data_IF_474738644216
#
_entry.id   IF_474738644216
#
_cell.length_a   1.000
_cell.length_b   1.000
_cell.length_c   1.000
_cell.angle_alpha   90.00
_cell.angle_beta   90.00
_cell.angle_gamma   90.00
#
_symmetry.space_group_name_H-M   'P 1'
#
loop_
_entity.id
_entity.type
_entity.pdbx_description
1 polymer ?
#
# COMPACT_ATOMS: atom_id res chain seq x y z
N UNK A 1 1.85 64.03 32.08
CA UNK A 1 1.08 63.96 30.33
C UNK A 1 1.22 62.47 30.53
N UNK A 2 0.65 61.84 30.56
CA UNK A 2 0.13 60.02 30.46
C UNK A 2 0.12 59.71 29.52
N UNK A 3 1.24 59.51 28.71
CA UNK A 3 1.09 58.67 27.45
C UNK A 3 0.71 57.18 27.74
N UNK A 4 -0.69 56.34 27.80
CA UNK A 4 -1.00 55.26 27.25
C UNK A 4 -0.51 54.78 26.12
N UNK A 5 0.84 53.72 26.11
CA UNK A 5 1.04 53.42 26.09
C UNK A 5 -0.33 52.05 25.03
N UNK A 6 -1.12 52.03 23.97
CA UNK A 6 -2.31 51.01 23.46
C UNK A 6 -1.45 49.69 23.29
N UNK A 7 -1.08 49.02 24.26
CA UNK A 7 -0.67 47.28 23.70
C UNK A 7 -1.65 46.90 23.00
N UNK A 8 -2.86 47.27 22.45
CA UNK A 8 -3.84 46.38 21.84
C UNK A 8 -3.30 45.92 20.47
N UNK A 9 -2.57 46.50 19.53
CA UNK A 9 -2.80 46.30 18.47
C UNK A 9 -1.62 45.60 17.86
N UNK A 10 -0.66 45.05 18.68
CA UNK A 10 0.80 44.00 18.44
C UNK A 10 0.47 42.65 18.67
N UNK A 11 -0.60 42.50 19.54
CA UNK A 11 -0.58 40.61 19.97
C UNK A 11 -0.95 39.50 18.98
N UNK A 12 -1.73 40.35 18.07
CA UNK A 12 -2.12 38.89 17.25
C UNK A 12 -1.34 38.57 16.22
N UNK A 13 -0.08 39.36 15.55
CA UNK A 13 0.23 39.51 14.52
C UNK A 13 2.02 38.68 14.89
N UNK A 14 2.05 38.49 16.19
CA UNK A 14 3.45 38.25 16.64
C UNK A 14 3.50 36.69 16.67
N UNK A 15 2.11 35.92 17.45
CA UNK A 15 2.10 34.70 17.19
C UNK A 15 1.28 34.20 15.87
N UNK A 16 1.47 34.89 14.64
CA UNK A 16 1.03 33.86 13.31
C UNK A 16 2.64 33.83 12.90
N UNK A 17 3.11 32.32 12.30
CA UNK A 17 4.05 31.99 11.74
C UNK A 17 4.20 33.15 10.32
N UNK A 18 4.91 33.80 10.39
CA UNK A 18 4.75 34.41 8.48
C UNK A 18 5.73 33.94 7.77
N UNK A 19 6.25 32.65 7.64
CA UNK A 19 6.53 31.76 6.40
C UNK A 19 5.11 30.24 6.39
N UNK A 20 4.86 29.73 7.70
CA UNK A 20 3.64 29.31 7.32
C UNK A 20 2.14 29.50 6.54
N UNK A 21 1.42 28.75 5.60
CA UNK A 21 0.12 29.56 5.62
C UNK A 21 -0.87 28.94 6.94
N UNK A 22 -1.65 30.46 7.17
CA UNK A 22 -2.75 30.31 8.61
C UNK A 22 -3.82 29.51 7.98
N UNK A 23 -4.00 28.88 6.26
CA UNK A 23 -4.57 27.91 6.41
C UNK A 23 -4.34 27.26 5.57
N UNK A 24 -4.94 26.03 5.41
CA UNK A 24 -4.97 24.73 4.30
C UNK A 24 -5.76 24.66 3.80
N UNK A 25 -5.62 24.41 2.48
CA UNK A 25 -6.78 23.77 1.47
C UNK A 25 -6.91 22.47 1.60
N UNK A 26 -7.71 21.40 1.96
CA UNK A 26 -7.78 20.66 2.40
C UNK A 26 -7.36 19.27 1.09
N UNK A 27 -7.76 19.64 -0.06
CA UNK A 27 -6.96 18.81 -1.05
C UNK A 27 -5.89 19.14 -1.13
N UNK A 28 -4.80 19.84 -0.50
CA UNK A 28 -3.49 19.33 -0.77
C UNK A 28 -3.28 18.68 0.67
N UNK A 29 -3.96 18.37 1.58
CA UNK A 29 -3.79 17.12 2.78
C UNK A 29 -4.34 15.71 2.26
N UNK A 30 -5.11 15.86 1.06
CA UNK A 30 -6.06 14.35 0.72
C UNK A 30 -4.32 14.02 -0.62
N UNK A 31 -3.89 15.18 -1.07
CA UNK A 31 -3.37 14.82 -2.14
C UNK A 31 -1.47 14.13 -1.16
N UNK A 32 -1.08 14.94 -0.17
CA UNK A 32 -0.53 14.30 0.94
C UNK A 32 -0.73 13.06 1.61
N UNK A 33 -1.79 12.89 1.81
CA UNK A 33 -2.29 11.54 2.39
C UNK A 33 -2.03 10.49 1.08
N UNK A 34 -2.57 10.53 -0.33
CA UNK A 34 -2.49 9.72 -1.50
C UNK A 34 -1.06 9.28 -1.51
N UNK A 35 0.22 10.61 -1.92
CA UNK A 35 1.46 10.16 -2.09
C UNK A 35 1.94 8.89 -0.54
N UNK A 36 1.16 9.46 0.89
CA UNK A 36 2.14 8.55 1.84
C UNK A 36 0.86 7.27 2.17
N UNK A 37 0.24 6.80 1.78
CA UNK A 37 -0.26 5.63 1.46
C UNK A 37 0.40 4.33 0.72
N UNK A 38 1.43 4.92 -0.04
CA UNK A 38 2.36 3.74 -0.44
C UNK A 38 3.20 2.64 0.59
N UNK A 39 2.92 1.80 0.68
CA UNK A 39 3.53 0.64 1.57
C UNK A 39 5.63 1.10 1.55
N UNK A 40 5.54 1.20 2.76
CA UNK A 40 6.64 1.32 2.82
C UNK A 40 7.65 0.14 2.84
N UNK A 41 8.91 0.44 3.04
CA UNK A 41 10.00 -0.97 2.09
C UNK A 41 9.82 -1.98 3.02
N UNK A 42 9.32 -2.29 4.13
CA UNK A 42 8.86 -3.06 4.95
C UNK A 42 8.59 -4.14 4.68
N UNK A 43 7.71 -3.97 3.81
CA UNK A 43 6.94 -5.06 3.11
C UNK A 43 7.39 -6.08 2.33
N UNK A 44 8.93 -5.69 2.20
CA UNK A 44 9.67 -6.66 1.68
C UNK A 44 10.33 -7.74 2.71
N UNK A 45 10.54 -7.11 3.62
CA UNK A 45 11.09 -8.01 5.28
C UNK A 45 9.93 -8.92 5.13
N UNK A 46 8.56 -8.64 5.21
CA UNK A 46 7.74 -9.41 6.18
C UNK A 46 6.51 -9.84 5.19
N UNK A 47 5.59 -9.64 4.17
CA UNK A 47 4.70 -9.45 3.57
C UNK A 47 5.25 -10.32 2.45
N UNK A 48 5.80 -10.29 1.50
CA UNK A 48 6.47 -10.85 0.25
C UNK A 48 7.55 -12.06 0.83
N UNK A 49 7.74 -11.69 2.08
CA UNK A 49 8.62 -13.39 2.58
C UNK A 49 7.80 -14.03 2.67
N UNK A 50 6.47 -13.85 3.87
CA UNK A 50 5.49 -14.87 4.38
C UNK A 50 4.42 -15.35 3.06
N UNK A 51 4.10 -14.96 2.12
CA UNK A 51 3.83 -15.10 0.70
C UNK A 51 4.55 -15.97 -0.21
N UNK A 52 5.82 -15.89 0.15
CA UNK A 52 7.10 -16.57 -0.48
C UNK A 52 6.98 -16.30 -2.03
N UNK A 53 7.20 -14.85 -2.00
CA UNK A 53 7.27 -14.60 -3.76
C UNK A 53 9.19 -13.74 -3.71
N UNK A 54 9.74 -13.12 -2.30
CA UNK A 54 11.02 -12.55 -2.67
C UNK A 54 11.21 -13.38 -0.66
N UNK A 55 13.19 -13.25 -1.05
CA UNK A 55 13.38 -13.49 0.41
C UNK A 55 14.77 -13.25 0.27
N UNK A 56 15.49 -12.85 1.65
CA UNK A 56 16.67 -12.34 1.52
C UNK A 56 17.52 -13.74 2.39
N UNK A 57 19.16 -14.06 2.26
CA UNK A 57 19.74 -14.89 3.22
C UNK A 57 20.30 -13.78 4.62
N UNK A 58 20.81 -12.20 4.37
CA UNK A 58 21.29 -11.49 4.80
C UNK A 58 20.88 -11.15 6.24
N UNK A 59 21.22 -11.68 7.74
CA UNK A 59 20.59 -11.55 8.61
C UNK A 59 20.22 -10.25 8.72
N UNK A 60 19.67 -9.78 9.98
CA UNK A 60 19.55 -8.33 10.75
C UNK A 60 18.25 -7.53 10.26
N UNK A 61 18.25 -7.62 8.82
CA UNK A 61 17.47 -6.57 8.45
C UNK A 61 16.11 -7.84 7.96
N UNK A 62 16.47 -9.23 7.16
CA UNK A 62 15.37 -9.72 6.64
C UNK A 62 15.21 -11.54 6.85
N UNK A 63 15.42 -11.59 8.30
CA UNK A 63 15.68 -12.92 9.02
C UNK A 63 14.03 -12.69 8.96
N UNK A 64 13.18 -11.89 9.13
CA UNK A 64 11.61 -11.76 9.82
C UNK A 64 11.43 -12.87 9.01
N UNK A 65 10.51 -12.89 7.72
CA UNK A 65 10.17 -13.52 7.31
C UNK A 65 10.67 -15.15 6.92
N UNK A 66 11.46 -14.96 6.99
CA UNK A 66 12.68 -16.28 6.22
C UNK A 66 12.86 -17.29 7.64
N UNK A 67 12.97 -17.11 8.71
CA UNK A 67 13.05 -17.41 9.39
C UNK A 67 11.86 -17.72 10.89
N UNK A 68 11.18 -17.12 10.77
CA UNK A 68 9.65 -16.47 11.45
C UNK A 68 9.97 -15.92 12.35
N UNK A 69 10.97 -14.87 12.50
CA UNK A 69 11.47 -13.98 13.62
C UNK A 69 10.62 -13.03 13.96
N UNK A 70 10.49 -12.88 15.28
CA UNK A 70 9.87 -11.48 15.86
C UNK A 70 10.67 -10.24 15.41
N UNK A 71 10.60 -9.53 14.49
CA UNK A 71 11.50 -8.17 14.30
C UNK A 71 10.15 -6.71 14.32
N UNK A 72 10.31 -6.29 15.21
CA UNK A 72 9.32 -4.66 15.73
C UNK A 72 9.80 -3.80 14.63
N UNK A 73 11.28 -3.88 14.50
CA UNK A 73 11.37 -2.62 13.83
C UNK A 73 10.97 -2.39 12.43
N UNK A 74 10.59 -3.26 11.30
CA UNK A 74 9.66 -3.29 9.74
C UNK A 74 8.49 -2.79 10.49
N UNK A 75 7.45 -2.94 11.18
CA UNK A 75 6.38 -3.47 11.41
C UNK A 75 6.02 -1.50 11.61
N UNK A 76 6.81 -1.24 12.81
CA UNK A 76 7.09 0.06 13.70
C UNK A 76 6.65 1.50 12.14
N UNK A 77 7.35 0.71 10.66
CA UNK A 77 7.48 2.21 9.69
C UNK A 77 6.02 2.18 9.15
N UNK A 78 5.37 1.00 9.16
CA UNK A 78 3.65 1.14 8.58
C UNK A 78 2.76 1.80 9.37
N UNK A 79 3.06 1.48 10.24
CA UNK A 79 2.51 2.22 11.78
C UNK A 79 2.65 3.89 11.65
N UNK A 80 3.76 4.21 11.29
CA UNK A 80 4.40 5.87 11.66
C UNK A 80 3.69 6.28 10.42
N UNK A 81 3.65 5.73 9.66
CA UNK A 81 3.43 6.04 7.95
C UNK A 81 1.90 6.40 7.87
N UNK A 82 0.98 5.33 8.48
CA UNK A 82 -0.62 5.55 7.81
C UNK A 82 -0.63 6.23 8.81
N UNK A 83 -0.39 6.25 10.26
CA UNK A 83 -1.19 6.98 11.03
C UNK A 83 -0.85 8.16 11.36
N UNK A 84 0.57 8.69 10.98
CA UNK A 84 1.13 10.36 10.79
C UNK A 84 0.89 11.21 9.61
N UNK A 85 0.62 10.03 8.47
CA UNK A 85 0.88 10.91 7.11
C UNK A 85 -0.18 10.73 6.47
N UNK A 86 -1.38 9.94 7.07
CA UNK A 86 -2.64 8.89 6.08
C UNK A 86 -3.34 9.72 6.87
N UNK A 87 -3.88 8.65 8.00
CA UNK A 87 -5.00 8.89 9.11
C UNK A 87 -4.99 10.61 9.33
N UNK A 88 -4.53 11.25 9.91
CA UNK A 88 -4.36 12.64 10.58
C UNK A 88 -4.71 13.09 9.34
N UNK A 89 -4.03 12.92 8.09
CA UNK A 89 -4.36 14.27 6.69
C UNK A 89 -5.91 13.51 6.67
N UNK A 90 -5.96 12.51 6.58
CA UNK A 90 -8.23 12.42 6.31
C UNK A 90 -8.46 12.32 6.90
N UNK A 91 -8.27 12.78 8.40
CA UNK A 91 -9.39 13.21 9.28
C UNK A 91 -9.54 14.79 9.21
N UNK A 92 -8.49 15.58 9.27
CA UNK A 92 -8.40 16.75 8.75
C UNK A 92 -9.37 16.83 7.66
N UNK A 93 -8.81 16.64 6.20
CA UNK A 93 -9.89 16.52 5.08
C UNK A 93 -11.24 16.18 5.49
N UNK A 94 -11.95 15.38 6.10
CA UNK A 94 -13.24 14.80 6.22
C UNK A 94 -13.48 15.96 7.18
N UNK A 95 -13.08 16.74 8.08
CA UNK A 95 -13.70 17.80 9.14
C UNK A 95 -13.71 19.00 8.25
N UNK A 96 -12.80 19.13 7.68
CA UNK A 96 -12.94 20.89 6.90
C UNK A 96 -13.29 20.95 5.82
N UNK A 97 -13.37 19.77 4.95
CA UNK A 97 -14.40 19.44 3.61
C UNK A 97 -15.71 19.20 4.12
N UNK A 98 -16.10 18.52 5.43
CA UNK A 98 -17.37 18.80 5.78
C UNK A 98 -18.27 19.69 6.30
N UNK A 99 -17.28 20.59 7.01
CA UNK A 99 -17.66 21.66 6.96
C UNK A 99 -17.59 22.75 5.73
N UNK A 100 -17.32 22.39 5.22
CA UNK A 100 -17.62 23.38 3.65
C UNK A 100 -18.54 23.13 2.54
N UNK A 101 -20.25 23.05 2.18
CA UNK A 101 -20.96 22.67 1.79
C UNK A 101 -20.56 21.88 0.17
N UNK A 102 -19.92 22.97 -0.60
CA UNK A 102 -19.47 22.48 -1.88
C UNK A 102 -18.42 21.98 -1.91
N UNK A 103 -18.18 21.27 -1.05
CA UNK A 103 -16.68 20.41 -1.09
C UNK A 103 -17.33 18.61 -1.00
N UNK A 104 -18.36 19.09 -0.70
CA UNK A 104 -18.95 16.83 -0.59
C UNK A 104 -18.02 15.88 -1.00
N UNK A 105 -17.70 16.34 -2.21
CA UNK A 105 -16.97 15.26 -2.89
C UNK A 105 -15.53 15.24 -2.29
N UNK A 106 -14.67 15.70 -1.93
CA UNK A 106 -13.32 16.37 -1.26
C UNK A 106 -13.65 15.16 0.11
N UNK A 107 -14.76 15.61 0.79
CA UNK A 107 -15.01 15.07 2.37
C UNK A 107 -15.23 13.58 1.79
N UNK A 108 -16.00 12.73 1.15
CA UNK A 108 -16.28 11.48 0.64
C UNK A 108 -14.96 10.76 -0.20
N UNK A 109 -14.00 11.50 -1.09
CA UNK A 109 -12.45 10.89 -1.38
C UNK A 109 -11.50 10.76 0.13
N UNK A 110 -11.68 11.35 0.79
CA UNK A 110 -11.13 11.50 2.59
C UNK A 110 -11.75 10.26 3.09
N UNK A 111 -13.14 10.12 3.19
CA UNK A 111 -13.38 8.96 4.13
C UNK A 111 -13.37 7.59 2.98
N UNK A 112 -12.80 7.41 1.59
CA UNK A 112 -12.85 6.03 0.69
C UNK A 112 -11.15 5.95 1.80
N UNK A 113 -10.41 6.89 1.20
CA UNK A 113 -8.67 6.63 0.97
C UNK A 113 -8.82 6.92 2.41
N UNK A 114 -9.24 7.17 4.04
CA UNK A 114 -9.10 6.89 5.27
C UNK A 114 -9.47 5.38 5.34
N UNK A 115 -10.65 4.68 5.06
CA UNK A 115 -11.05 3.62 4.65
C UNK A 115 -10.10 1.95 4.62
N UNK A 116 -9.44 2.47 2.98
CA UNK A 116 -8.37 1.79 2.34
C UNK A 116 -7.25 1.82 3.22
N UNK A 117 -6.85 3.17 4.16
CA UNK A 117 -5.54 3.16 4.99
C UNK A 117 -6.09 2.49 6.39
N UNK A 118 -7.09 2.45 6.91
CA UNK A 118 -7.19 1.96 7.99
C UNK A 118 -7.55 0.13 7.97
N UNK A 119 -8.08 -0.17 6.71
CA UNK A 119 -7.60 -1.63 5.91
C UNK A 119 -6.70 -2.18 6.23
N UNK A 120 -5.57 -1.18 5.56
CA UNK A 120 -4.23 -2.35 5.86
C UNK A 120 -3.65 -1.88 6.77
N UNK A 121 -4.05 -0.79 8.05
CA UNK A 121 -3.72 -1.11 9.44
C UNK A 121 -3.73 -2.43 9.94
N UNK A 122 -5.43 -2.33 9.80
CA UNK A 122 -6.02 -3.72 10.59
C UNK A 122 -5.44 -4.92 10.27
N UNK A 123 -5.20 -5.08 8.71
CA UNK A 123 -4.82 -6.52 8.24
C UNK A 123 -3.78 -7.08 9.27
N UNK A 124 -2.59 -5.89 9.22
CA UNK A 124 -1.58 -6.58 9.76
C UNK A 124 -1.46 -6.79 11.10
N UNK A 125 -2.58 -5.73 11.80
CA UNK A 125 -2.07 -5.81 13.50
C UNK A 125 -3.00 -5.65 14.08
N UNK A 126 -4.57 -6.37 13.28
CA UNK A 126 -5.49 -7.16 14.23
C UNK A 126 -6.23 -5.74 14.92
N UNK A 127 -6.53 -5.25 16.34
CA UNK A 127 -7.19 -4.43 17.23
C UNK A 127 -6.39 -3.15 17.16
N UNK A 128 -7.05 -1.85 16.72
CA UNK A 128 -6.18 -0.96 16.59
C UNK A 128 -6.60 0.46 16.59
N UNK A 129 -5.97 1.58 17.30
CA UNK A 129 -7.06 3.13 17.17
C UNK A 129 -7.40 3.05 16.06
N UNK A 130 -8.92 2.97 15.97
CA UNK A 130 -9.44 3.44 14.47
C UNK A 130 -10.51 4.83 15.14
N UNK A 131 -11.56 4.72 15.84
CA UNK A 131 -13.04 5.54 16.25
C UNK A 131 -11.82 6.59 16.59
N UNK A 132 -11.16 6.77 17.35
CA UNK A 132 -10.49 8.34 18.13
C UNK A 132 -9.56 8.43 17.58
N UNK A 133 -8.77 7.47 16.39
CA UNK A 133 -7.29 7.56 16.11
C UNK A 133 -7.25 9.51 14.80
N UNK A 134 -6.02 10.23 15.07
CA UNK A 134 -6.21 11.30 14.39
C UNK A 134 -6.59 12.13 15.03
N UNK A 135 -7.20 12.39 16.01
CA UNK A 135 -7.87 13.43 17.05
C UNK A 135 -7.07 14.27 17.59
N UNK A 136 -5.87 14.03 18.06
CA UNK A 136 -5.00 14.79 18.72
C UNK A 136 -4.64 16.07 18.39
N UNK A 137 -5.33 16.81 16.99
CA UNK A 137 -5.25 18.14 17.09
C UNK A 137 -6.81 18.57 17.13
N UNK A 138 -7.65 18.06 16.86
CA UNK A 138 -9.04 18.39 16.66
C UNK A 138 -9.79 18.03 17.93
N UNK A 139 -9.81 17.13 18.44
CA UNK A 139 -10.21 17.15 19.68
C UNK A 139 -9.19 16.39 21.46
N UNK A 140 -8.40 17.00 20.89
CA UNK A 140 -6.85 16.85 21.94
C UNK A 140 -6.83 15.53 22.65
N UNK A 141 -7.70 14.19 21.64
CA UNK A 141 -7.10 13.31 22.21
C UNK A 141 -5.71 12.41 21.29
N UNK A 142 -4.73 12.17 22.93
CA UNK A 142 -3.30 11.67 22.78
C UNK A 142 -3.37 10.40 22.61
N UNK A 143 -4.37 9.51 23.79
CA UNK A 143 -4.28 8.06 24.14
C UNK A 143 -5.80 7.47 23.24
N UNK A 144 -5.89 7.25 22.15
CA UNK A 144 -6.92 6.90 21.48
C UNK A 144 -6.61 5.38 22.11
N UNK A 145 -7.99 5.01 22.19
CA UNK A 145 -8.46 3.54 22.37
C UNK A 145 -8.06 2.48 21.41
N UNK A 146 -8.39 1.82 21.30
CA UNK A 146 -8.27 0.46 20.36
C UNK A 146 -9.52 -0.05 20.18
N UNK A 147 -9.81 -0.48 19.09
CA UNK A 147 -11.19 -0.89 18.45
C UNK A 147 -10.82 -2.76 18.59
N UNK A 148 -12.39 -3.36 18.24
CA UNK A 148 -11.77 -4.61 17.76
C UNK A 148 -11.74 -4.98 15.97
N UNK A 149 -10.57 -5.59 15.60
CA UNK A 149 -11.27 -5.37 14.05
C UNK A 149 -12.21 -5.97 13.19
N UNK A 150 -12.94 -6.81 14.30
CA UNK A 150 -14.97 -6.69 13.66
C UNK A 150 -15.31 -5.67 13.79
N UNK A 151 -15.09 -5.07 14.81
CA UNK A 151 -16.21 -3.30 14.32
C UNK A 151 -15.49 -2.59 13.78
N UNK A 152 -14.06 -2.35 13.23
CA UNK A 152 -13.46 -1.97 12.51
C UNK A 152 -14.21 -2.70 11.30
N UNK A 153 -13.85 -3.77 10.90
CA UNK A 153 -14.68 -4.13 9.25
C UNK A 153 -15.86 -3.67 9.08
N UNK A 154 -16.76 -3.53 10.25
CA UNK A 154 -18.23 -3.15 10.02
C UNK A 154 -18.40 -1.54 9.85
N UNK A 155 -17.66 -0.70 10.31
CA UNK A 155 -17.73 0.47 10.06
C UNK A 155 -16.85 1.10 8.76
N UNK A 156 -15.69 -0.09 8.44
CA UNK A 156 -15.49 0.24 6.83
C UNK A 156 -16.19 0.13 5.92
N UNK A 157 -17.17 -0.46 6.13
CA UNK A 157 -17.99 -1.59 5.11
C UNK A 157 -19.54 -0.16 4.74
N UNK A 158 -19.43 0.65 5.84
CA UNK A 158 -20.12 1.60 5.84
C UNK A 158 -19.85 2.44 5.60
N UNK A 159 -18.66 2.96 5.61
CA UNK A 159 -17.85 3.89 5.42
C UNK A 159 -17.51 3.96 3.89
N UNK A 160 -17.27 3.07 3.41
CA UNK A 160 -16.96 2.53 1.67
C UNK A 160 -18.09 2.57 0.94
N UNK A 161 -19.64 2.16 1.55
CA UNK A 161 -20.97 2.26 1.10
C UNK A 161 -21.05 3.10 0.92
N UNK A 162 -21.24 4.38 1.89
CA UNK A 162 -22.03 5.55 2.26
C UNK A 162 -21.15 6.59 1.33
N UNK A 163 -19.76 6.32 1.32
CA UNK A 163 -18.60 7.53 0.70
C UNK A 163 -18.99 7.40 -0.88
N UNK A 164 -19.02 6.03 -1.19
CA UNK A 164 -18.75 5.60 -2.58
C UNK A 164 -20.43 5.85 -3.12
N UNK A 165 -21.36 6.43 -2.63
CA UNK A 165 -22.63 6.56 -2.76
C UNK A 165 -23.07 7.84 -3.28
N UNK A 166 -22.24 8.81 -2.04
CA UNK A 166 -22.86 10.13 -2.02
C UNK A 166 -21.66 10.77 -2.53
N UNK A 167 -20.66 10.06 -3.85
CA UNK A 167 -20.34 11.17 -4.55
C UNK A 167 -21.06 11.52 -6.34
N UNK A 168 -20.81 12.70 -6.41
CA UNK A 168 -21.56 13.46 -6.81
C UNK A 168 -21.18 14.01 -8.37
N UNK A 169 -21.49 13.24 -9.31
CA UNK A 169 -20.55 13.85 -11.05
C UNK A 169 -20.57 15.63 -11.07
N UNK A 170 -21.76 15.75 -10.94
CA UNK A 170 -22.38 16.68 -10.67
C UNK A 170 -22.26 18.49 -9.93
N UNK A 171 -21.14 17.83 -8.60
CA UNK A 171 -20.99 18.34 -7.52
C UNK A 171 -19.37 19.05 -8.50
N UNK A 172 -18.88 20.01 -7.19
CA UNK A 172 -17.54 20.25 -7.54
C UNK A 172 -16.54 19.06 -7.57
N UNK A 173 -15.59 19.69 -8.81
CA UNK A 173 -14.74 18.63 -9.13
C UNK A 173 -12.87 19.02 -8.42
N UNK A 174 -12.66 18.38 -7.64
CA UNK A 174 -10.97 18.99 -7.07
C UNK A 174 -9.76 18.26 -8.34
N UNK A 175 -9.84 19.11 -9.62
CA UNK A 175 -9.12 19.07 -10.12
C UNK A 175 -7.69 18.63 -10.11
N UNK A 176 -6.85 18.99 -8.98
CA UNK A 176 -6.34 18.66 -8.18
C UNK A 176 -5.58 17.48 -7.66
N UNK A 177 -6.62 16.50 -8.00
CA UNK A 177 -6.85 15.25 -6.98
C UNK A 177 -5.36 14.33 -7.98
N UNK A 178 -4.27 13.85 -7.40
CA UNK A 178 -3.67 13.32 -7.69
C UNK A 178 -3.84 11.88 -7.95
N UNK A 179 -5.03 11.08 -7.48
CA UNK A 179 -5.31 10.11 -7.84
C UNK A 179 -5.80 9.84 -9.47
N UNK A 180 -6.81 10.40 -9.57
CA UNK A 180 -7.63 10.23 -10.78
C UNK A 180 -8.44 11.75 -11.15
N UNK A 181 -7.01 12.55 -10.89
CA UNK A 181 -7.52 14.15 -11.81
C UNK A 181 -8.71 14.64 -11.19
N UNK A 182 -9.38 13.91 -9.90
CA UNK A 182 -10.99 14.81 -9.89
C UNK A 182 -12.47 14.05 -10.60
N UNK A 183 -11.76 12.86 -11.17
CA UNK A 183 -12.87 11.86 -11.66
C UNK A 183 -13.63 11.28 -10.97
N UNK A 184 -14.71 11.53 -10.54
CA UNK A 184 -15.47 11.14 -9.61
C UNK A 184 -16.16 9.70 -10.05
N UNK A 185 -16.07 9.57 -11.14
CA UNK A 185 -16.78 8.12 -11.65
C UNK A 185 -15.30 7.00 -11.21
N UNK A 186 -14.29 7.49 -11.40
CA UNK A 186 -12.93 6.29 -11.17
C UNK A 186 -13.03 6.38 -9.63
N UNK A 187 -13.62 7.40 -8.75
CA UNK A 187 -13.47 7.99 -7.46
C UNK A 187 -14.83 6.38 -6.63
N UNK A 188 -15.78 6.48 -6.87
CA UNK A 188 -16.72 5.52 -7.04
C UNK A 188 -16.25 3.73 -7.00
N UNK A 189 -15.66 3.51 -8.74
CA UNK A 189 -15.16 2.70 -8.94
C UNK A 189 -14.14 2.10 -8.03
N UNK A 190 -13.10 3.31 -7.46
CA UNK A 190 -12.24 2.88 -6.42
C UNK A 190 -12.83 2.08 -5.36
N UNK A 191 -14.03 3.06 -4.62
CA UNK A 191 -14.25 3.08 -3.49
C UNK A 191 -15.11 1.50 -3.60
N UNK A 192 -15.56 1.31 -4.07
CA UNK A 192 -16.82 -0.11 -4.50
C UNK A 192 -15.81 -1.32 -4.57
N UNK A 193 -14.51 -1.34 -5.51
CA UNK A 193 -13.42 -2.18 -5.34
C UNK A 193 -12.72 -2.51 -4.14
N UNK A 194 -12.88 -1.39 -2.94
CA UNK A 194 -12.59 -1.54 -1.87
C UNK A 194 -13.67 -2.22 -1.32
N UNK A 195 -14.67 -2.04 -1.44
CA UNK A 195 -15.82 -2.85 -0.77
C UNK A 195 -16.14 -4.07 -0.83
N UNK A 196 -15.51 -4.48 -2.00
CA UNK A 196 -15.64 -6.16 -2.63
C UNK A 196 -14.47 -6.29 -2.20
N UNK A 197 -13.13 -6.11 -1.99
CA UNK A 197 -12.08 -6.55 -0.88
C UNK A 197 -12.27 -6.68 0.39
N UNK A 198 -13.01 -5.60 0.92
CA UNK A 198 -13.69 -6.23 2.46
C UNK A 198 -14.68 -7.38 2.66
N UNK A 199 -15.93 -7.17 2.16
CA UNK A 199 -16.34 -8.72 2.05
C UNK A 199 -15.79 -9.43 1.41
N UNK A 200 -14.85 -10.00 0.91
CA UNK A 200 -14.06 -10.97 0.30
C UNK A 200 -13.15 -11.30 1.46
N UNK A 201 -13.25 -10.33 2.27
CA UNK A 201 -12.08 -11.20 3.34
C UNK A 201 -13.08 -11.60 4.84
N UNK A 202 -14.22 -11.11 4.82
CA UNK A 202 -15.37 -11.54 5.59
C UNK A 202 -15.91 -12.84 5.41
N UNK A 203 -15.39 -13.38 4.42
CA UNK A 203 -16.13 -14.70 3.70
C UNK A 203 -16.39 -15.59 4.45
N UNK A 204 -14.95 -15.74 5.77
CA UNK A 204 -14.71 -17.34 6.59
C UNK A 204 -15.20 -16.81 7.60
N UNK A 205 -15.34 -15.22 8.18
CA UNK A 205 -15.93 -14.47 9.03
C UNK A 205 -16.92 -14.59 9.91
N UNK A 206 -18.03 -14.23 8.57
CA UNK A 206 -19.19 -13.90 8.59
C UNK A 206 -20.04 -13.85 6.87
N UNK A 207 -19.98 -15.03 6.61
CA UNK A 207 -20.62 -15.50 4.97
C UNK A 207 -21.39 -14.47 4.15
N UNK A 208 -22.50 -14.36 5.80
CA UNK A 208 -23.76 -13.74 5.14
C UNK A 208 -23.56 -12.42 4.78
N UNK A 209 -22.74 -11.56 5.75
CA UNK A 209 -22.22 -10.09 5.56
C UNK A 209 -21.61 -10.01 4.05
N UNK A 210 -20.41 -11.04 4.04
CA UNK A 210 -19.72 -11.10 3.21
C UNK A 210 -20.22 -11.04 2.10
N UNK A 211 -21.29 -11.81 1.47
CA UNK A 211 -22.46 -11.80 0.26
C UNK A 211 -23.18 -10.36 0.12
N UNK A 212 -24.19 -10.04 1.04
CA UNK A 212 -24.34 -8.83 0.92
C UNK A 212 -23.38 -7.38 0.61
N UNK A 213 -22.09 -7.49 1.04
CA UNK A 213 -21.16 -6.87 0.88
C UNK A 213 -20.86 -6.67 -0.34
N UNK A 214 -20.38 -8.15 -0.84
CA UNK A 214 -20.51 -8.09 -1.96
C UNK A 214 -20.99 -7.49 -3.41
N UNK A 215 -22.70 -7.93 -3.25
CA UNK A 215 -23.18 -7.48 -4.03
C UNK A 215 -23.50 -6.52 -4.26
N UNK A 216 -23.25 -6.03 -2.98
CA UNK A 216 -23.62 -4.06 -2.98
C UNK A 216 -22.21 -3.38 -4.17
N UNK A 217 -21.02 -3.95 -3.39
CA UNK A 217 -19.64 -3.40 -4.70
C UNK A 217 -20.09 -3.81 -6.23
N UNK A 218 -20.56 -4.63 -6.23
CA UNK A 218 -20.86 -5.46 -7.77
C UNK A 218 -21.89 -4.05 -8.59
N UNK A 219 -22.91 -3.79 -7.41
CA UNK A 219 -24.23 -3.26 -7.71
C UNK A 219 -23.76 -1.39 -8.61
N UNK A 220 -22.80 -1.16 -7.29
CA UNK A 220 -21.88 -0.08 -7.36
C UNK A 220 -20.95 0.45 -8.50
N UNK A 221 -20.28 -0.99 -8.98
CA UNK A 221 -19.59 -0.91 -9.98
C UNK A 221 -18.11 -0.56 -9.77
N UNK A 222 -17.18 -1.16 -9.53
CA UNK A 222 -15.82 -1.90 -9.33
C UNK A 222 -15.37 -1.62 -10.68
N UNK A 223 -13.59 -1.84 -10.32
CA UNK A 223 -12.60 -0.81 -11.48
C UNK A 223 -12.58 -2.59 -12.29
N UNK A 224 -12.75 -2.57 -13.45
CA UNK A 224 -12.46 -3.80 -14.37
C UNK A 224 -11.44 -3.79 -15.54
N UNK A 225 -11.51 -2.21 -16.23
CA UNK A 225 -10.09 -1.84 -16.89
C UNK A 225 -9.15 -1.34 -16.32
N UNK A 226 -7.93 -1.73 -16.75
CA UNK A 226 -6.59 -1.22 -16.54
C UNK A 226 -6.76 0.44 -16.38
N UNK A 227 -7.34 1.22 -17.29
CA UNK A 227 -7.23 2.39 -16.83
C UNK A 227 -7.75 3.36 -16.03
N UNK A 228 -8.89 2.67 -14.95
CA UNK A 228 -8.76 3.01 -13.67
C UNK A 228 -8.48 2.37 -12.87
N UNK A 229 -7.26 1.38 -12.90
CA UNK A 229 -6.67 0.98 -11.81
C UNK A 229 -6.34 2.53 -10.90
N UNK A 230 -6.31 1.37 -9.22
CA UNK A 230 -5.99 2.97 -8.46
C UNK A 230 -4.58 2.85 -8.00
N UNK A 231 -3.74 3.64 -8.51
CA UNK A 231 -1.90 4.12 -7.84
C UNK A 231 -1.83 4.96 -8.20
N UNK A 232 -0.41 5.44 -7.02
CA UNK A 232 0.31 6.56 -6.75
C UNK A 232 1.07 6.52 -8.12
N UNK A 233 2.02 7.51 -8.66
CA UNK A 233 2.52 8.01 -9.88
C UNK A 233 4.18 8.07 -9.08
N UNK A 234 5.19 7.89 -9.16
CA UNK A 234 6.36 8.26 -9.18
C UNK A 234 7.19 8.94 -10.20
N UNK A 235 8.18 9.57 -10.40
CA UNK A 235 8.65 9.89 -11.01
C UNK A 235 10.17 9.95 -10.46
N UNK A 236 11.09 10.77 -10.77
CA UNK A 236 12.35 11.39 -10.73
C UNK A 236 12.76 11.99 -9.25
N UNK A 237 11.97 13.17 -9.28
CA UNK A 237 11.35 13.67 -8.00
C UNK A 237 11.23 13.43 -6.94
N UNK A 238 9.88 12.44 -6.92
CA UNK A 238 9.56 12.16 -6.12
C UNK A 238 9.34 10.17 -6.44
N UNK A 239 10.47 9.33 -5.78
CA UNK A 239 10.62 8.28 -6.93
C UNK A 239 10.19 6.77 -5.73
N UNK A 240 9.45 5.86 -5.76
CA UNK A 240 9.05 4.67 -5.76
C UNK A 240 9.55 3.88 -4.23
N UNK A 241 9.84 4.19 -3.51
CA UNK A 241 10.38 3.77 -1.94
C UNK A 241 10.98 2.36 -2.29
N UNK A 242 10.05 1.36 -2.77
CA UNK A 242 10.83 0.08 -3.00
C UNK A 242 11.61 0.07 -3.95
N UNK A 243 11.03 0.51 -5.26
CA UNK A 243 12.07 0.49 -6.42
C UNK A 243 13.22 1.36 -5.89
N UNK A 244 13.54 2.24 -5.29
CA UNK A 244 14.56 2.81 -4.69
C UNK A 244 16.28 2.05 -3.86
N UNK A 245 15.02 1.69 -3.20
CA UNK A 245 15.54 0.01 -2.78
C UNK A 245 16.51 -0.71 -3.20
N UNK A 246 15.74 -1.10 -3.70
CA UNK A 246 16.04 -2.68 -4.95
C UNK A 246 17.21 -1.96 -6.16
N UNK A 247 16.94 -0.84 -6.35
CA UNK A 247 17.85 -0.18 -7.23
C UNK A 247 19.32 0.51 -6.50
N UNK A 248 19.42 0.82 -5.77
CA UNK A 248 20.49 1.15 -4.56
C UNK A 248 21.13 0.57 -3.32
N UNK A 249 20.90 0.60 -2.07
CA UNK A 249 21.44 -0.27 -1.20
C UNK A 249 21.44 -1.54 -1.06
N UNK A 250 20.11 -1.70 -1.54
CA UNK A 250 20.02 -3.28 -1.62
C UNK A 250 19.93 -4.29 -2.59
N UNK A 251 20.29 -3.76 -3.66
CA UNK A 251 20.35 -4.01 -5.20
C UNK A 251 20.98 -5.56 -5.36
N UNK A 252 21.63 -6.15 -4.21
CA UNK A 252 22.07 -7.44 -4.29
C UNK A 252 21.57 -8.67 -3.74
N UNK A 253 20.42 -7.84 -2.61
CA UNK A 253 20.17 -8.73 -1.29
C UNK A 253 19.23 -9.16 -1.48
N UNK A 254 17.95 -9.21 -2.29
CA UNK A 254 16.98 -9.64 -2.57
C UNK A 254 16.87 -10.74 -3.84
N UNK A 255 16.29 -11.70 -3.07
CA UNK A 255 15.84 -12.78 -4.21
C UNK A 255 14.14 -13.25 -4.17
N UNK A 256 13.84 -13.61 -5.46
CA UNK A 256 12.47 -14.40 -5.88
C UNK A 256 13.03 -15.54 -4.97
N UNK A 257 11.87 -15.95 -4.21
CA UNK A 257 11.93 -16.97 -3.64
C UNK A 257 11.41 -18.41 -4.67
N UNK A 258 11.82 -19.53 -4.18
CA UNK A 258 11.70 -21.10 -5.23
C UNK A 258 10.79 -21.62 -4.95
N UNK A 259 10.29 -21.72 -4.30
CA UNK A 259 8.53 -21.40 -4.33
C UNK A 259 7.38 -20.41 -5.67
N UNK A 260 7.92 -19.55 -5.33
CA UNK A 260 7.34 -18.48 -6.40
C UNK A 260 7.70 -18.88 -7.70
N UNK A 261 9.44 -19.26 -8.08
CA UNK A 261 9.62 -19.37 -9.58
C UNK A 261 8.91 -20.99 -9.79
N UNK A 262 9.69 -21.95 -8.94
CA UNK A 262 9.02 -23.37 -9.47
C UNK A 262 7.34 -23.29 -10.09
N UNK A 263 6.59 -22.46 -8.89
CA UNK A 263 5.17 -21.90 -9.53
C UNK A 263 4.82 -21.75 -10.94
N UNK A 264 5.47 -20.69 -10.89
CA UNK A 264 5.67 -19.54 -12.62
C UNK A 264 6.68 -21.15 -13.72
N UNK A 265 7.28 -21.55 -13.35
CA UNK A 265 7.97 -22.36 -14.28
C UNK A 265 6.65 -24.10 -14.71
N UNK A 266 6.31 -24.35 -13.51
CA UNK A 266 5.85 -25.65 -13.69
C UNK A 266 3.93 -25.38 -14.36
N UNK A 267 4.24 -24.08 -14.55
CA UNK A 267 2.53 -23.83 -14.90
C UNK A 267 2.79 -22.98 -16.24
N UNK A 268 4.32 -23.11 -16.65
CA UNK A 268 4.65 -22.83 -18.04
C UNK A 268 3.93 -20.52 -18.05
N UNK A 269 4.09 -20.01 -17.00
CA UNK A 269 3.98 -18.46 -17.15
C UNK A 269 4.63 -17.68 -17.63
N UNK A 270 4.09 -16.77 -18.74
CA UNK A 270 4.69 -16.07 -19.62
C UNK A 270 5.40 -15.04 -18.63
N UNK A 271 4.63 -14.83 -17.70
CA UNK A 271 5.28 -13.52 -17.24
C UNK A 271 6.40 -13.70 -16.27
N UNK A 272 6.74 -14.92 -15.90
CA UNK A 272 8.24 -15.40 -15.11
C UNK A 272 9.35 -14.50 -16.04
N UNK A 273 9.03 -14.54 -17.01
CA UNK A 273 10.39 -13.67 -18.10
C UNK A 273 10.27 -12.19 -18.01
N UNK A 274 8.91 -11.61 -17.83
CA UNK A 274 8.68 -10.80 -17.33
C UNK A 274 9.53 -9.88 -15.87
N UNK A 275 9.19 -10.85 -15.02
CA UNK A 275 9.05 -10.65 -13.34
C UNK A 275 10.70 -11.03 -13.27
N UNK A 276 11.35 -12.15 -13.68
CA UNK A 276 12.57 -12.29 -13.58
C UNK A 276 13.87 -12.12 -13.94
N UNK A 277 15.21 -11.44 -13.21
CA UNK A 277 16.25 -11.76 -14.19
C UNK A 277 16.96 -12.61 -13.16
N UNK A 278 17.55 -13.17 -13.91
CA UNK A 278 19.05 -14.36 -13.44
C UNK A 278 20.48 -13.42 -13.69
N UNK A 279 21.62 -13.21 -12.68
CA UNK A 279 23.40 -13.03 -13.21
C UNK A 279 23.97 -14.24 -13.32
N UNK A 280 24.28 -14.84 -14.08
CA UNK A 280 24.47 -16.28 -14.72
C UNK A 280 26.05 -16.02 -14.54
N UNK A 281 26.65 -16.66 -13.62
CA UNK A 281 27.68 -16.71 -12.92
C UNK A 281 28.90 -15.69 -12.14
N UNK A 282 27.83 -14.85 -11.66
CA UNK A 282 27.84 -13.83 -10.82
C UNK A 282 28.03 -14.29 -9.41
N UNK A 283 29.83 -14.22 -8.77
CA UNK A 283 29.99 -14.41 -7.34
C UNK A 283 30.11 -13.21 -6.36
N UNK A 284 29.19 -12.08 -6.30
CA UNK A 284 29.35 -10.79 -5.75
C UNK A 284 27.88 -10.27 -6.77
N UNK A 285 27.82 -8.80 -5.73
CA UNK A 285 26.37 -8.18 -6.21
C UNK A 285 27.24 -7.12 -7.18
N UNK A 286 28.53 -6.93 -7.55
CA UNK A 286 29.20 -6.15 -8.08
C UNK A 286 29.70 -7.17 -9.88
N UNK A 287 29.42 -8.52 -9.66
CA UNK A 287 29.27 -9.52 -10.64
C UNK A 287 27.67 -9.36 -11.29
N UNK A 288 26.59 -8.48 -10.61
CA UNK A 288 25.31 -8.61 -11.36
C UNK A 288 25.47 -7.44 -12.92
N UNK A 289 25.81 -7.73 -13.49
CA UNK A 289 25.68 -6.82 -14.65
C UNK A 289 25.37 -7.13 -15.69
N UNK A 290 24.58 -5.97 -16.80
CA UNK A 290 23.37 -6.13 -18.03
C UNK A 290 24.14 -7.11 -18.79
N UNK A 291 25.18 -7.69 -18.53
CA UNK A 291 25.93 -8.51 -19.77
C UNK A 291 25.87 -10.42 -19.29
N UNK A 292 26.17 -10.26 -17.71
CA UNK A 292 25.43 -11.83 -17.21
C UNK A 292 23.77 -11.53 -16.88
N UNK A 293 22.77 -10.88 -16.85
CA UNK A 293 21.55 -10.93 -16.18
C UNK A 293 20.91 -11.39 -17.87
N UNK A 294 20.15 -12.62 -17.60
CA UNK A 294 19.13 -13.16 -17.92
C UNK A 294 17.93 -13.48 -17.60
N UNK A 295 16.76 -13.03 -18.65
CA UNK A 295 15.41 -13.29 -18.19
C UNK A 295 14.56 -14.24 -19.03
N UNK A 296 15.58 -15.14 -19.48
CA UNK A 296 15.50 -16.75 -20.26
C UNK A 296 14.64 -17.73 -18.95
N UNK A 297 13.21 -17.75 -18.89
CA UNK A 297 12.33 -18.64 -18.12
C UNK A 297 13.09 -19.99 -17.59
N UNK A 298 13.79 -20.74 -18.51
CA UNK A 298 14.75 -21.62 -18.60
C UNK A 298 15.54 -21.51 -17.60
N UNK A 299 16.70 -20.94 -17.47
CA UNK A 299 17.61 -20.60 -16.73
C UNK A 299 17.46 -19.87 -15.05
N UNK A 300 15.92 -19.30 -15.18
CA UNK A 300 15.92 -18.97 -13.68
C UNK A 300 15.74 -19.89 -12.95
N UNK A 301 16.52 -19.78 -11.78
CA UNK A 301 16.45 -20.39 -10.32
C UNK A 301 16.01 -19.92 -9.22
N UNK A 302 14.86 -19.98 -8.61
CA UNK A 302 14.40 -19.20 -7.24
C UNK A 302 15.04 -19.63 -5.43
N UNK A 303 15.41 -18.67 -4.83
CA UNK A 303 16.42 -19.12 -3.52
C UNK A 303 15.44 -19.67 -2.58
N UNK A 304 15.72 -20.82 -2.36
CA UNK A 304 15.59 -21.76 -1.09
C UNK A 304 14.79 -20.64 0.55
N UNK A 305 13.64 -21.07 0.51
CA UNK A 305 13.82 -20.39 1.62
C UNK A 305 14.38 -20.80 2.98
N UNK A 306 14.63 -19.94 4.13
CA UNK A 306 15.18 -20.80 5.55
C UNK A 306 16.71 -20.69 5.27
N UNK A 307 16.80 -20.09 4.21
CA UNK A 307 18.70 -20.05 4.31
C UNK A 307 18.87 -18.87 4.68
N UNK A 308 20.30 -18.52 5.37
CA UNK A 308 21.17 -17.74 6.35
C UNK A 308 21.83 -17.40 5.25
N UNK A 309 23.15 -16.09 5.40
CA UNK A 309 24.32 -15.99 4.91
C UNK A 309 25.38 -17.30 5.21
N UNK A 310 24.90 -18.32 6.32
CA UNK A 310 26.11 -19.34 6.11
C UNK A 310 25.69 -20.45 5.33
N UNK A 311 24.09 -20.72 5.21
CA UNK A 311 23.91 -21.71 4.54
C UNK A 311 23.57 -21.82 2.95
N UNK A 312 23.24 -20.34 2.28
CA UNK A 312 22.72 -19.92 1.19
C UNK A 312 24.00 -20.24 -0.11
N UNK A 313 25.25 -20.43 0.22
CA UNK A 313 25.88 -20.58 -0.25
C UNK A 313 26.10 -22.01 -0.97
N UNK A 314 26.31 -22.90 0.04
CA UNK A 314 25.77 -24.33 0.14
C UNK A 314 24.30 -24.58 -0.90
N UNK A 315 23.45 -24.15 -0.65
CA UNK A 315 22.45 -24.39 -1.16
C UNK A 315 22.44 -24.08 -2.69
N UNK A 316 22.82 -22.97 -2.93
CA UNK A 316 23.54 -22.45 -4.55
C UNK A 316 24.10 -23.51 -5.20
N UNK A 317 25.18 -23.97 -4.71
CA UNK A 317 26.39 -25.29 -4.72
C UNK A 317 25.50 -25.78 -5.36
N UNK A 318 24.18 -26.71 -4.22
CA UNK A 318 23.50 -27.74 -4.70
C UNK A 318 22.48 -27.52 -5.93
N UNK A 319 22.50 -26.83 -5.82
CA UNK A 319 21.39 -26.17 -7.70
C UNK A 319 22.53 -25.91 -8.56
N UNK A 320 23.56 -26.10 -8.39
CA UNK A 320 24.48 -25.73 -9.40
C UNK A 320 25.06 -24.25 -9.89
N UNK A 321 25.07 -23.71 -8.90
CA UNK A 321 25.27 -22.01 -9.15
C UNK A 321 26.77 -21.41 -8.40
N UNK A 322 27.44 -20.73 -9.32
CA UNK A 322 28.47 -20.10 -8.58
C UNK A 322 28.56 -19.89 -7.22
N UNK A 323 27.45 -19.02 -7.10
CA UNK A 323 26.80 -18.93 -6.02
C UNK A 323 25.89 -17.84 -5.68
N UNK A 324 25.13 -17.77 -4.58
CA UNK A 324 24.12 -17.84 -4.55
C UNK A 324 23.88 -15.84 -4.89
N UNK A 325 24.30 -15.37 -5.27
CA UNK A 325 24.38 -13.92 -5.98
C UNK A 325 23.91 -14.60 -7.59
N UNK A 326 23.40 -15.65 -8.34
CA UNK A 326 23.28 -15.63 -9.28
C UNK A 326 22.01 -16.51 -8.70
N UNK A 327 20.77 -16.82 -8.03
CA UNK A 327 19.58 -16.73 -7.92
C UNK A 327 18.94 -15.48 -8.04
N UNK A 328 17.76 -15.85 -8.58
CA UNK A 328 16.86 -15.13 -9.79
C UNK A 328 16.58 -14.03 -8.87
N UNK A 329 16.37 -12.81 -9.43
CA UNK A 329 15.74 -11.40 -8.68
C UNK A 329 14.65 -11.02 -9.30
N UNK A 330 13.64 -9.99 -8.67
CA UNK A 330 13.07 -9.36 -9.58
C UNK A 330 13.95 -8.40 -10.40
N UNK A 331 13.29 -7.96 -11.82
CA UNK A 331 14.13 -7.54 -12.54
C UNK A 331 13.55 -5.93 -12.45
N UNK A 332 14.78 -5.41 -11.52
CA UNK A 332 14.30 -4.37 -11.02
C UNK A 332 14.01 -2.55 -11.89
N UNK A 333 14.70 -3.54 -13.82
CA UNK A 333 14.41 -2.48 -14.46
C UNK A 333 13.34 -2.27 -14.91
N UNK A 334 12.98 -3.31 -14.68
CA UNK A 334 10.94 -3.27 -16.00
C UNK A 334 10.23 -3.18 -14.18
N UNK A 335 10.29 -4.00 -13.23
CA UNK A 335 9.16 -4.38 -12.25
C UNK A 335 9.05 -3.43 -11.12
N UNK A 336 10.65 -3.01 -10.63
CA UNK A 336 10.74 -2.49 -9.26
C UNK A 336 11.68 -1.02 -9.79
N UNK A 337 11.71 -0.28 -11.43
CA UNK A 337 11.91 0.58 -10.85
C UNK A 337 11.79 1.85 -10.44
N UNK A 338 12.29 2.71 -9.83
CA UNK A 338 12.47 3.94 -9.10
C UNK A 338 11.02 4.65 -9.70
N UNK A 339 10.59 4.68 -10.75
CA UNK A 339 9.37 5.19 -11.55
C UNK A 339 8.47 4.30 -11.56
N UNK A 340 8.48 3.59 -10.83
CA UNK A 340 7.60 2.16 -11.30
C UNK A 340 6.11 2.66 -10.07
N UNK A 341 4.59 2.52 -10.71
CA UNK A 341 3.35 2.92 -9.64
C UNK A 341 3.29 2.15 -8.22
N UNK A 342 3.39 2.38 -7.36
CA UNK A 342 2.57 1.91 -6.51
C UNK A 342 0.84 1.70 -6.53
N UNK A 343 0.84 0.36 -7.06
CA UNK A 343 -1.19 -0.03 -7.20
C UNK A 343 -1.38 0.16 -5.87
N UNK A 344 -2.98 0.28 -5.30
CA UNK A 344 -3.72 -0.19 -4.35
C UNK A 344 -5.07 -0.76 -4.33
N UNK A 345 -5.69 -0.89 -5.53
CA UNK A 345 -5.80 -1.83 -6.43
C UNK A 345 -6.13 -1.74 -7.70
N UNK A 346 -6.16 -2.91 -8.76
CA UNK A 346 -5.95 -3.53 -9.93
C UNK A 346 -7.45 -3.74 -10.45
N UNK A 347 -7.90 -3.67 -11.80
CA UNK A 347 -8.78 -4.32 -12.14
C UNK A 347 -8.17 -5.73 -11.91
N UNK A 348 -6.92 -6.70 -12.31
CA UNK A 348 -6.83 -7.70 -12.02
C UNK A 348 -6.59 -8.29 -11.01
N UNK A 349 -6.82 -8.06 -9.57
CA UNK A 349 -7.34 -8.11 -8.40
C UNK A 349 -8.93 -8.15 -8.42
N UNK A 350 -9.70 -7.46 -9.18
CA UNK A 350 -10.87 -7.73 -8.75
C UNK A 350 -11.71 -8.77 -10.01
N UNK A 351 -11.32 -8.66 -11.04
CA UNK A 351 -11.21 -10.38 -11.61
C UNK A 351 -11.49 -11.13 -10.93
N UNK A 352 -10.29 -11.20 -10.74
CA UNK A 352 -9.79 -12.32 -9.42
C UNK A 352 -10.59 -12.80 -8.08
N UNK A 353 -11.30 -11.67 -7.46
CA UNK A 353 -12.02 -11.51 -6.66
C UNK A 353 -13.71 -11.92 -6.94
N UNK A 354 -14.04 -11.45 -7.83
CA UNK A 354 -15.34 -11.56 -8.45
C UNK A 354 -15.49 -13.23 -9.15
N UNK A 355 -14.38 -13.81 -9.70
CA UNK A 355 -14.36 -15.11 -10.05
C UNK A 355 -14.48 -15.90 -8.79
N UNK A 356 -13.66 -15.61 -7.94
CA UNK A 356 -13.77 -16.64 -6.50
C UNK A 356 -15.12 -15.94 -5.62
N UNK A 357 -15.35 -15.31 -5.85
CA UNK A 357 -16.66 -14.81 -5.28
C UNK A 357 -18.06 -15.57 -5.80
N UNK A 358 -17.67 -16.03 -7.37
CA UNK A 358 -18.87 -16.83 -7.83
C UNK A 358 -18.39 -18.06 -7.78
N UNK A 359 -17.19 -18.66 -7.91
CA UNK A 359 -17.12 -19.95 -7.61
C UNK A 359 -17.41 -20.43 -6.09
N UNK A 360 -17.32 -19.35 -4.81
CA UNK A 360 -18.07 -19.85 -3.64
C UNK A 360 -19.48 -20.01 -3.79
N UNK A 361 -20.01 -19.03 -4.10
CA UNK A 361 -21.61 -18.99 -4.55
C UNK A 361 -21.83 -20.27 -4.93
N UNK A 362 -21.44 -20.75 -6.16
CA UNK A 362 -21.74 -21.95 -6.79
C UNK A 362 -21.19 -23.33 -5.87
N UNK A 363 -20.35 -23.58 -5.30
CA UNK A 363 -19.44 -24.61 -4.91
C UNK A 363 -19.39 -24.74 -3.43
N UNK A 364 -19.73 -23.77 -2.50
CA UNK A 364 -19.73 -23.49 -0.63
C UNK A 364 -18.49 -22.69 -0.67
N UNK A 365 -18.36 -22.46 0.70
CA UNK A 365 -16.77 -21.88 1.15
C UNK A 365 -16.02 -22.85 1.78
#
# INVERSE_FOLDING_TARGET
MDIKFNLSLQKTSLNENKVDPTSLDPLFQLNNAIVNVSLPTSVVVYDMGIIQQMVSPNGGVLAGANFNQDNRSPLTSVWITMYRNVIRNTRDVIKNAGATPDRANLKNMGRILQAYTFMLITDTQGDIPYTEAGLGFIDQNFLPKYDAQQAIYTDLIKELTEASAELNASGRIEAGDLLYGGNIAQWKRFGYSLLLRAGMRLSKADAAKAEATVKAAVAGGVILNNADNAFTRHDVNYQNPLGNMLNATEAANFFLAKPFVDALKTTSDPRLQAIAIRYVGATSGNGQTVASGSTNPALQVGMPMGKDNASAGAAATADGLASYYEYSQVDRRRLTKGTAPAFFVTAAQNHLLLTLSLYRSAYGS
#
